data_IF_285861804029
#
_entry.id   IF_285861804029
#
_cell.length_a   1.000
_cell.length_b   1.000
_cell.length_c   1.000
_cell.angle_alpha   90.00
_cell.angle_beta   90.00
_cell.angle_gamma   90.00
#
_symmetry.space_group_name_H-M   'P 1'
#
loop_
_entity.id
_entity.type
_entity.pdbx_description
1 polymer ?
#
# COMPACT_ATOMS: atom_id res chain seq x y z
N UNK A 1 7.22 12.91 -20.02
CA UNK A 1 7.18 12.40 -19.54
C UNK A 1 8.74 11.96 -18.49
N UNK A 2 8.78 12.42 -17.79
CA UNK A 2 10.22 12.31 -16.89
C UNK A 2 10.37 11.27 -15.89
N UNK A 3 8.90 10.81 -15.54
CA UNK A 3 9.60 9.89 -14.50
C UNK A 3 9.72 8.37 -15.57
N UNK A 4 8.91 8.19 -16.65
CA UNK A 4 8.95 7.03 -17.04
C UNK A 4 10.07 6.57 -18.62
N UNK A 5 10.18 8.33 -18.78
CA UNK A 5 11.53 8.26 -19.84
C UNK A 5 12.86 8.07 -19.28
N UNK A 6 13.01 8.89 -17.58
CA UNK A 6 14.03 9.23 -17.39
C UNK A 6 14.34 8.55 -16.37
N UNK A 7 13.70 7.71 -15.27
CA UNK A 7 13.48 7.19 -13.78
C UNK A 7 13.83 5.63 -13.84
N UNK A 8 13.12 5.21 -15.27
CA UNK A 8 12.82 3.62 -15.35
C UNK A 8 14.15 3.24 -16.11
N UNK A 9 14.67 3.87 -17.39
CA UNK A 9 15.69 3.83 -17.65
C UNK A 9 17.32 4.09 -16.96
N UNK A 10 17.19 5.05 -16.15
CA UNK A 10 18.23 5.28 -15.48
C UNK A 10 18.27 3.83 -14.28
N UNK A 11 17.39 3.52 -13.88
CA UNK A 11 17.15 1.93 -13.15
C UNK A 11 17.46 0.75 -13.97
N UNK A 12 18.01 1.24 -15.44
CA UNK A 12 17.88 -0.27 -15.84
C UNK A 12 16.23 -1.03 -16.15
N UNK A 13 15.62 -0.24 -16.54
CA UNK A 13 14.24 -1.07 -16.36
C UNK A 13 13.56 -0.50 -17.84
N UNK A 14 13.16 -1.81 -18.64
CA UNK A 14 12.80 -2.02 -19.91
C UNK A 14 11.52 -2.95 -20.07
N UNK A 15 10.02 -1.96 -19.55
CA UNK A 15 8.79 -1.76 -19.75
C UNK A 15 8.81 -1.87 -21.32
N UNK A 16 7.99 -3.01 -21.93
CA UNK A 16 6.91 -4.22 -21.45
C UNK A 16 8.21 -5.73 -20.87
N UNK A 17 9.31 -5.47 -21.34
CA UNK A 17 9.94 -6.71 -20.89
C UNK A 17 10.13 -6.89 -19.47
N UNK A 18 10.43 -6.15 -18.56
CA UNK A 18 10.57 -6.34 -17.09
C UNK A 18 8.99 -6.57 -16.48
N UNK A 19 9.51 -6.83 -15.46
CA UNK A 19 7.88 -6.92 -14.30
C UNK A 19 8.20 -5.55 -13.18
N UNK A 20 7.33 -4.38 -13.31
CA UNK A 20 7.59 -3.22 -12.77
C UNK A 20 6.73 -3.02 -11.81
N UNK A 21 6.74 -3.08 -10.18
CA UNK A 21 5.99 -2.54 -9.30
C UNK A 21 6.37 -1.64 -8.49
N UNK A 22 5.32 -0.57 -8.27
CA UNK A 22 5.58 0.35 -7.81
C UNK A 22 4.88 0.39 -6.60
N UNK A 23 5.67 0.31 -5.06
CA UNK A 23 5.31 0.62 -3.78
C UNK A 23 4.89 2.67 -3.82
N UNK A 24 3.53 2.52 -3.43
CA UNK A 24 3.31 3.94 -3.73
C UNK A 24 2.91 4.30 -2.01
N UNK A 25 4.00 4.87 -1.73
CA UNK A 25 4.02 5.20 -0.11
C UNK A 25 3.46 7.01 0.00
N UNK A 26 1.72 7.02 0.37
CA UNK A 26 1.31 8.17 -0.02
C UNK A 26 -0.06 7.91 1.08
N UNK A 27 -0.60 9.42 1.83
CA UNK A 27 -1.67 9.45 2.58
C UNK A 27 -3.29 9.23 1.87
N UNK A 28 -3.01 10.23 0.62
CA UNK A 28 -4.37 10.91 0.37
C UNK A 28 -4.73 9.44 -0.95
N UNK A 29 -5.85 9.30 -0.93
CA UNK A 29 -6.27 8.18 -1.64
C UNK A 29 -6.36 8.28 -3.01
N UNK A 30 -6.74 9.64 -3.30
CA UNK A 30 -6.60 10.63 -4.50
C UNK A 30 -5.24 10.78 -4.95
N UNK A 31 -4.06 11.14 -4.36
CA UNK A 31 -2.76 10.89 -4.85
C UNK A 31 -2.59 9.69 -5.59
N UNK A 32 -2.80 8.60 -4.68
CA UNK A 32 -2.85 7.05 -5.01
C UNK A 32 -3.55 7.02 -6.59
N UNK A 33 -4.58 7.11 -6.78
CA UNK A 33 -5.65 6.73 -7.73
C UNK A 33 -4.81 7.79 -8.98
N UNK A 34 -4.85 8.81 -8.94
CA UNK A 34 -4.19 10.02 -9.68
C UNK A 34 -2.67 9.36 -10.24
N UNK A 35 -1.80 9.24 -9.48
CA UNK A 35 -0.45 8.47 -9.87
C UNK A 35 -0.67 6.95 -10.46
N UNK A 36 -1.49 5.94 -10.21
CA UNK A 36 -1.69 5.13 -11.17
C UNK A 36 -2.81 5.21 -12.01
N UNK A 37 -3.42 5.91 -11.94
CA UNK A 37 -3.92 6.19 -13.93
C UNK A 37 -2.91 7.12 -14.43
N UNK A 38 -2.29 7.54 -13.92
CA UNK A 38 -1.06 8.26 -15.33
C UNK A 38 -0.13 7.11 -14.99
N UNK A 39 0.35 6.25 -14.49
CA UNK A 39 1.55 5.15 -14.85
C UNK A 39 0.89 3.63 -15.35
N UNK A 40 -1.23 3.71 -15.71
CA UNK A 40 -1.66 2.68 -16.30
C UNK A 40 -1.22 2.40 -17.25
N UNK A 41 -0.89 1.12 -17.77
CA UNK A 41 -0.58 0.24 -19.26
C UNK A 41 1.22 0.47 -19.26
N UNK A 42 1.98 1.15 -17.81
CA UNK A 42 3.79 0.75 -18.38
C UNK A 42 4.40 1.02 -17.04
N UNK A 43 3.50 -0.28 -16.47
CA UNK A 43 3.76 -0.64 -15.00
C UNK A 43 3.04 -2.00 -14.92
N UNK A 44 3.54 -3.12 -13.80
CA UNK A 44 2.86 -4.25 -13.91
C UNK A 44 1.94 -3.80 -12.37
N UNK A 45 2.32 -3.08 -11.62
CA UNK A 45 1.28 -2.96 -10.89
C UNK A 45 2.00 -1.43 -9.58
N UNK A 46 0.85 -1.20 -9.05
CA UNK A 46 1.10 -0.04 -8.34
C UNK A 46 0.50 -0.41 -7.18
N UNK A 47 0.89 -0.65 -5.82
CA UNK A 47 0.61 -1.07 -4.66
C UNK A 47 0.77 0.11 -3.41
N UNK A 48 -0.52 0.78 -3.39
CA UNK A 48 0.06 1.73 -2.05
C UNK A 48 0.29 1.28 -0.54
N UNK A 49 0.39 1.95 -0.28
CA UNK A 49 1.02 1.75 1.12
C UNK A 49 0.92 2.85 2.29
N UNK A 50 1.22 3.06 3.52
CA UNK A 50 1.58 4.04 4.10
C UNK A 50 0.27 4.03 5.37
N UNK A 51 -1.19 4.29 5.28
CA UNK A 51 -2.26 4.31 5.79
C UNK A 51 -2.33 3.43 6.99
N UNK A 52 -1.87 2.38 7.03
CA UNK A 52 -2.07 1.14 8.14
C UNK A 52 -3.02 0.50 7.57
N UNK A 53 -4.50 0.68 7.04
CA UNK A 53 -5.64 -0.10 6.93
C UNK A 53 -5.55 -0.52 5.42
N UNK A 54 -5.85 -1.71 5.02
CA UNK A 54 -5.87 -2.15 4.12
C UNK A 54 -6.99 -1.98 3.19
N UNK A 55 -7.53 -1.72 1.82
CA UNK A 55 -8.68 -0.84 1.23
C UNK A 55 -9.03 -2.22 0.62
N UNK A 56 -10.45 -2.62 0.17
CA UNK A 56 -11.24 -3.81 -0.33
C UNK A 56 -11.18 -3.35 -1.65
N UNK A 57 -10.35 -2.41 -2.13
CA UNK A 57 -10.27 -1.78 -3.98
C UNK A 57 -9.27 -2.79 -5.08
N UNK A 58 -8.35 -3.88 -4.78
CA UNK A 58 -8.10 -4.42 -5.53
C UNK A 58 -8.48 -4.65 -7.02
N UNK A 59 -7.83 -4.22 -8.13
CA UNK A 59 -8.59 -3.81 -9.68
C UNK A 59 -7.45 -3.88 -10.69
N UNK A 60 -7.89 -4.29 -11.52
CA UNK A 60 -7.11 -4.28 -13.05
C UNK A 60 -7.39 -3.03 -13.51
N UNK A 61 -6.59 -1.94 -13.85
CA UNK A 61 -7.19 -0.72 -14.47
C UNK A 61 -6.95 -1.32 -15.66
N UNK A 62 -7.55 0.08 -16.86
CA UNK A 62 -8.01 0.12 -18.13
C UNK A 62 -7.21 -0.30 -18.93
N UNK A 63 -5.88 -0.27 -18.89
CA UNK A 63 -4.75 -0.29 -19.58
C UNK A 63 -3.49 -1.85 -19.08
N UNK A 64 -4.36 -2.24 -17.80
CA UNK A 64 -4.10 -3.71 -17.33
C UNK A 64 -3.44 -3.47 -16.17
N UNK A 65 -2.51 -2.11 -15.91
CA UNK A 65 -2.27 -2.45 -14.57
C UNK A 65 -2.59 -2.66 -13.36
N UNK A 66 -2.26 -3.24 -12.39
CA UNK A 66 -2.86 -4.23 -11.14
C UNK A 66 -2.65 -3.07 -10.38
N UNK A 67 -3.54 -2.79 -9.52
CA UNK A 67 -3.51 -1.98 -8.33
C UNK A 67 -4.74 -2.05 -6.93
N UNK A 68 -3.84 -1.66 -6.02
CA UNK A 68 -4.71 -1.16 -4.65
C UNK A 68 -4.34 -0.36 -4.26
N UNK A 69 -5.12 1.06 -3.46
CA UNK A 69 -5.05 1.92 -2.80
C UNK A 69 -4.47 1.86 -1.33
N UNK A 70 -4.32 0.76 -0.68
CA UNK A 70 -3.55 0.36 0.55
C UNK A 70 -3.12 -1.02 1.07
N UNK A 71 -1.63 -1.95 0.46
CA UNK A 71 -2.11 -3.05 1.33
C UNK A 71 -2.31 -3.00 2.64
N UNK A 72 -2.16 -2.50 3.84
CA UNK A 72 -2.71 -2.51 4.82
C UNK A 72 -1.32 -2.43 5.79
N UNK A 73 -1.13 -2.55 6.98
CA UNK A 73 -0.04 -3.06 7.52
C UNK A 73 -0.04 -4.32 8.45
N UNK A 74 1.32 -5.31 8.18
CA UNK A 74 1.50 -6.07 9.06
C UNK A 74 1.67 -6.09 10.48
N UNK A 75 0.91 -6.19 11.38
CA UNK A 75 1.10 -5.79 12.89
C UNK A 75 -0.32 -5.94 13.77
N UNK A 76 -0.01 -5.94 15.00
CA UNK A 76 -1.10 -6.00 16.10
C UNK A 76 -2.50 -5.69 15.35
N UNK A 77 -3.22 -6.55 15.93
CA UNK A 77 -4.43 -6.23 15.60
C UNK A 77 -5.37 -5.72 16.06
N UNK A 78 -5.06 -5.55 17.77
CA UNK A 78 -5.57 -4.46 18.48
C UNK A 78 -5.22 -3.36 18.87
N UNK A 79 -4.65 -2.19 18.05
CA UNK A 79 -3.59 -1.12 17.75
C UNK A 79 -4.61 -0.16 17.26
N UNK A 80 -3.94 1.04 17.70
CA UNK A 80 -4.12 2.12 16.49
C UNK A 80 -3.00 2.71 15.73
N UNK A 81 -3.61 1.72 14.69
CA UNK A 81 -2.05 1.70 13.38
C UNK A 81 -0.53 1.01 14.21
N UNK A 82 -0.77 0.45 14.90
CA UNK A 82 0.24 -0.09 15.14
C UNK A 82 0.51 0.56 16.85
N UNK A 83 0.20 1.44 17.43
CA UNK A 83 0.36 1.98 18.69
C UNK A 83 -0.43 1.98 19.61
N UNK A 84 -0.22 1.29 21.18
CA UNK A 84 -1.24 1.27 21.70
C UNK A 84 -2.47 2.19 22.02
N UNK A 85 -3.54 1.81 22.07
CA UNK A 85 -4.91 1.76 21.68
C UNK A 85 -4.79 3.22 22.79
N UNK A 86 -4.82 3.62 24.13
CA UNK A 86 -4.86 4.19 25.29
C UNK A 86 -3.84 5.41 24.59
N UNK A 87 -2.59 5.20 24.35
CA UNK A 87 -1.70 6.27 24.14
C UNK A 87 -2.67 7.33 23.35
N UNK A 88 -3.24 6.59 22.23
CA UNK A 88 -3.73 7.96 20.41
C UNK A 88 -5.05 8.22 21.22
N UNK A 89 -5.71 7.21 22.28
CA UNK A 89 -6.91 7.93 22.77
C UNK A 89 -6.86 9.13 23.46
N UNK A 90 -6.13 9.05 24.67
CA UNK A 90 -5.57 10.37 25.41
C UNK A 90 -5.20 11.50 24.56
N UNK A 91 -4.32 10.96 23.91
CA UNK A 91 -3.96 11.81 22.69
C UNK A 91 -5.21 13.24 22.08
N UNK A 92 -5.87 12.48 21.66
CA UNK A 92 -7.23 13.22 20.80
C UNK A 92 -7.94 13.55 21.99
N UNK A 93 -7.87 12.80 23.35
CA UNK A 93 -8.88 13.14 24.24
C UNK A 93 -8.23 14.16 25.42
N UNK A 94 -6.96 14.67 25.05
CA UNK A 94 -6.51 15.91 25.72
C UNK A 94 -5.50 17.24 24.96
N UNK A 95 -6.09 16.45 23.84
CA UNK A 95 -5.15 17.74 23.06
C UNK A 95 -3.63 17.46 22.85
N UNK A 96 -3.11 16.76 23.75
CA UNK A 96 -1.75 16.87 24.08
C UNK A 96 -0.77 15.73 24.05
N UNK A 97 0.64 15.73 22.97
CA UNK A 97 1.05 15.10 22.12
C UNK A 97 1.44 13.91 23.78
N UNK A 98 1.37 12.87 23.53
CA UNK A 98 1.92 11.52 23.90
C UNK A 98 3.13 10.95 23.62
N UNK A 99 3.91 10.19 24.25
CA UNK A 99 4.69 9.32 23.51
C UNK A 99 4.56 8.29 23.35
N UNK A 100 4.97 8.09 21.88
CA UNK A 100 4.38 6.53 21.55
C UNK A 100 5.20 5.11 21.66
N UNK A 101 4.20 4.06 21.84
CA UNK A 101 5.25 3.07 22.66
C UNK A 101 4.02 1.89 21.73
N UNK A 102 4.52 0.71 21.33
CA UNK A 102 3.94 -0.01 20.23
C UNK A 102 3.20 -1.22 20.86
N UNK A 103 2.29 -1.38 20.28
CA UNK A 103 1.49 -3.08 20.70
C UNK A 103 2.14 -4.34 20.62
N UNK A 104 2.83 -4.76 21.31
CA UNK A 104 3.61 -5.70 21.15
C UNK A 104 2.64 -7.67 21.77
N UNK A 105 1.53 -7.35 22.18
CA UNK A 105 0.68 -8.09 22.56
C UNK A 105 -0.29 -8.75 21.91
N UNK A 106 -0.99 -10.10 21.82
CA UNK A 106 -2.27 -10.26 21.17
C UNK A 106 -1.63 -10.86 19.34
N UNK A 107 -2.69 -11.09 18.84
CA UNK A 107 -2.69 -11.42 17.24
C UNK A 107 -2.19 -10.71 16.24
N UNK A 108 -1.82 -10.72 15.55
CA UNK A 108 -0.80 -10.11 14.31
C UNK A 108 -1.76 -10.55 13.28
N UNK A 109 -2.00 -9.15 12.14
CA UNK A 109 -2.70 -8.98 11.30
C UNK A 109 -1.18 -9.52 9.87
N UNK A 110 -1.34 -10.72 9.31
CA UNK A 110 -0.74 -10.32 7.84
C UNK A 110 -1.26 -9.68 7.17
N UNK A 111 -1.41 -8.83 6.67
CA UNK A 111 -1.53 -7.92 5.30
C UNK A 111 -1.12 -8.31 3.92
N UNK A 112 -1.68 -8.74 2.99
CA UNK A 112 -0.46 -8.60 1.82
C UNK A 112 -1.92 -8.92 0.74
N UNK A 113 -1.28 -8.82 -0.66
CA UNK A 113 -1.56 -8.95 -1.95
C UNK A 113 -0.87 -9.79 -2.71
N UNK A 114 -1.87 -10.64 -3.60
CA UNK A 114 -0.99 -11.45 -4.55
C UNK A 114 -1.41 -10.70 -5.67
N UNK A 115 -0.47 -10.89 -6.37
CA UNK A 115 -0.18 -10.08 -8.20
C UNK A 115 0.15 -11.57 -8.56
N UNK A 116 -0.39 -12.10 -9.98
CA UNK A 116 -0.72 -12.48 -10.24
C UNK A 116 -0.22 -12.16 -12.36
N UNK A 117 0.85 -12.57 -12.48
CA UNK A 117 1.44 -11.44 -13.78
C UNK A 117 1.12 -12.32 -14.89
N UNK A 118 0.60 -13.59 -14.51
CA UNK A 118 0.53 -14.76 -15.83
C UNK A 118 -1.24 -14.24 -16.36
N UNK A 119 -1.90 -14.51 -15.27
CA UNK A 119 -3.45 -14.32 -14.78
C UNK A 119 -3.94 -12.69 -14.93
N UNK A 120 -2.73 -11.90 -14.97
CA UNK A 120 -3.17 -10.52 -14.48
C UNK A 120 -4.36 -10.31 -13.72
N UNK A 121 -4.24 -11.10 -12.83
CA UNK A 121 -4.86 -10.52 -11.59
C UNK A 121 -4.45 -10.13 -10.05
N UNK A 122 -5.31 -9.58 -9.25
CA UNK A 122 -4.82 -8.94 -7.95
C UNK A 122 -5.79 -9.62 -6.72
N UNK A 123 -5.42 -9.93 -5.79
CA UNK A 123 -6.43 -10.39 -4.58
C UNK A 123 -5.83 -10.19 -3.61
N UNK A 124 -6.74 -9.99 -2.37
CA UNK A 124 -6.11 -10.13 -1.24
C UNK A 124 -5.71 -11.41 -0.57
N UNK A 125 -4.86 -11.23 0.25
CA UNK A 125 -4.33 -12.22 1.33
C UNK A 125 -4.33 -12.05 2.63
N UNK A 126 -5.74 -11.60 2.93
CA UNK A 126 -5.40 -11.25 4.52
C UNK A 126 -4.73 -12.19 5.47
N UNK A 127 -4.24 -12.33 6.91
CA UNK A 127 -4.32 -13.81 7.61
C UNK A 127 -4.28 -13.40 9.07
N UNK A 128 -5.06 -13.91 9.79
CA UNK A 128 -4.39 -13.53 11.47
C UNK A 128 -3.25 -14.49 11.68
N UNK A 129 -2.31 -14.32 12.35
CA UNK A 129 -1.09 -14.89 12.78
C UNK A 129 -1.30 -14.94 14.25
#
# INVERSE_FOLDING_TARGET
DHLLATVLPMQGINFPQDTVLIDFHAEATSEKHAFANYVDGRVTAVLGTHTHIPTADPQVLPKGTLFVSDVGMTGAVNSVLGVKTEIIVKQYTTARNQRFDWEEEGGAWFRSVLVDTAANTISRLDRLV
#
